data_IF_763300847645
#
_entry.id   IF_763300847645
#
_cell.length_a   1.000
_cell.length_b   1.000
_cell.length_c   1.000
_cell.angle_alpha   90.00
_cell.angle_beta   90.00
_cell.angle_gamma   90.00
#
_symmetry.space_group_name_H-M   'P 1'
#
loop_
_entity.id
_entity.type
_entity.pdbx_description
1 polymer ?
#
# COMPACT_ATOMS: atom_id res chain seq x y z
N UNK A 1 -4.89 -7.33 16.97
CA UNK A 1 -4.91 -8.53 16.41
C UNK A 1 -5.67 -9.67 16.10
N UNK A 2 -6.27 -9.82 14.69
CA UNK A 2 -6.99 -11.13 15.02
C UNK A 2 -6.12 -12.58 14.43
N UNK A 3 -4.93 -12.18 14.29
CA UNK A 3 -3.83 -13.29 13.84
C UNK A 3 -2.42 -13.12 13.70
N UNK A 4 -2.21 -12.89 15.16
CA UNK A 4 0.12 -12.73 15.61
C UNK A 4 0.22 -13.74 14.92
N UNK A 5 1.31 -12.79 14.22
CA UNK A 5 2.79 -13.87 13.79
C UNK A 5 4.40 -13.07 14.17
N UNK A 6 4.55 -14.04 13.96
CA UNK A 6 6.51 -13.60 14.21
C UNK A 6 7.16 -13.47 13.19
N UNK A 7 7.74 -12.49 12.59
CA UNK A 7 8.37 -11.79 11.34
C UNK A 7 9.47 -12.50 11.48
N UNK A 8 10.50 -12.77 10.42
CA UNK A 8 11.31 -13.71 9.85
C UNK A 8 12.72 -13.11 10.92
N UNK A 9 12.93 -11.83 11.49
CA UNK A 9 13.91 -11.30 11.98
C UNK A 9 13.73 -11.94 13.44
N UNK A 10 12.89 -11.89 13.92
CA UNK A 10 11.94 -12.57 15.31
C UNK A 10 13.05 -13.77 15.61
N UNK A 11 13.04 -14.73 14.74
CA UNK A 11 13.13 -15.95 14.63
C UNK A 11 14.86 -16.45 14.36
N UNK A 12 15.24 -15.15 13.60
CA UNK A 12 16.42 -14.84 13.78
C UNK A 12 17.34 -14.16 14.41
N UNK A 13 16.73 -13.66 15.74
CA UNK A 13 17.59 -12.64 16.67
C UNK A 13 17.10 -13.70 18.27
N UNK A 14 15.91 -14.53 17.99
CA UNK A 14 15.57 -14.61 19.65
C UNK A 14 15.79 -16.50 19.49
N UNK A 15 15.83 -16.96 17.55
CA UNK A 15 15.25 -18.64 17.79
C UNK A 15 13.88 -18.85 18.10
N UNK A 16 13.43 -20.00 17.51
CA UNK A 16 12.43 -20.33 17.19
C UNK A 16 11.16 -20.85 18.44
N UNK A 17 11.81 -21.29 19.32
CA UNK A 17 11.57 -21.41 20.65
C UNK A 17 11.00 -19.97 21.38
N UNK A 18 11.67 -19.27 21.10
CA UNK A 18 11.27 -18.13 21.69
C UNK A 18 9.96 -17.25 22.13
N UNK A 19 10.02 -17.19 23.60
CA UNK A 19 8.15 -16.26 23.94
C UNK A 19 7.88 -15.08 23.30
N UNK A 20 7.25 -14.75 22.44
CA UNK A 20 6.42 -13.39 22.09
C UNK A 20 6.04 -12.67 23.24
N UNK A 21 6.66 -11.48 23.36
CA UNK A 21 5.38 -10.48 24.08
C UNK A 21 5.43 -9.57 23.42
N UNK A 22 4.41 -8.26 23.49
CA UNK A 22 4.55 -7.28 22.95
C UNK A 22 4.72 -6.27 23.61
N UNK A 23 5.58 -6.41 25.16
CA UNK A 23 6.51 -5.42 25.34
C UNK A 23 7.89 -5.61 24.90
N UNK A 24 8.08 -6.22 23.90
CA UNK A 24 9.08 -6.20 22.88
C UNK A 24 9.01 -5.18 21.97
N UNK A 25 10.82 -4.33 21.86
CA UNK A 25 10.52 -3.13 20.53
C UNK A 25 10.86 -3.95 19.47
N UNK A 26 9.86 -3.26 18.48
CA UNK A 26 10.17 -3.82 17.19
C UNK A 26 11.19 -3.57 16.44
N UNK A 27 11.83 -4.21 15.76
CA UNK A 27 13.23 -3.94 15.25
C UNK A 27 13.37 -4.13 13.48
N UNK A 28 14.34 -2.87 13.26
CA UNK A 28 14.45 -2.89 12.09
C UNK A 28 15.07 -3.71 10.68
N UNK A 29 15.60 -4.68 11.46
CA UNK A 29 16.10 -6.37 10.65
C UNK A 29 16.88 -5.45 9.69
N UNK A 30 16.73 -6.03 8.27
CA UNK A 30 17.82 -5.65 7.24
C UNK A 30 17.87 -4.37 7.18
N UNK A 31 17.03 -3.64 7.63
CA UNK A 31 17.02 -1.95 7.49
C UNK A 31 17.80 -1.06 8.01
N UNK A 32 18.55 -1.65 9.24
CA UNK A 32 19.66 -1.19 10.00
C UNK A 32 20.89 -1.06 8.87
N UNK A 33 20.82 -1.75 7.85
CA UNK A 33 22.14 -1.52 7.38
C UNK A 33 22.22 -0.25 6.19
N UNK A 34 20.58 0.52 6.11
CA UNK A 34 20.82 2.05 6.11
C UNK A 34 21.09 2.89 6.49
N UNK A 35 20.59 2.19 8.07
CA UNK A 35 20.95 3.64 8.77
C UNK A 35 22.95 3.82 8.52
N UNK A 36 23.17 2.43 8.70
CA UNK A 36 24.40 2.27 8.80
C UNK A 36 25.69 3.22 7.45
N UNK A 37 24.51 3.42 6.10
CA UNK A 37 25.52 3.41 5.18
C UNK A 37 24.65 5.09 4.90
N UNK A 38 23.86 5.78 5.75
CA UNK A 38 23.67 7.02 5.80
C UNK A 38 24.16 7.98 7.11
N UNK A 39 24.43 6.74 7.72
CA UNK A 39 25.34 7.53 9.34
C UNK A 39 23.99 7.91 9.97
N UNK A 40 23.06 7.67 9.54
CA UNK A 40 21.68 7.83 10.31
C UNK A 40 20.95 6.89 11.31
N UNK A 41 20.34 7.37 12.04
CA UNK A 41 18.89 5.90 12.63
C UNK A 41 17.88 5.87 12.54
N UNK A 42 17.35 6.43 11.69
CA UNK A 42 15.62 6.59 11.37
C UNK A 42 15.22 5.39 11.21
N UNK A 43 15.63 4.30 10.43
CA UNK A 43 15.08 3.11 10.51
C UNK A 43 15.22 2.31 12.11
N UNK A 44 15.62 2.55 12.60
CA UNK A 44 16.10 1.88 14.01
C UNK A 44 15.33 2.66 15.11
N UNK A 45 15.29 3.79 14.91
CA UNK A 45 14.56 4.70 15.83
C UNK A 45 12.73 4.57 15.53
N UNK A 46 12.56 4.53 14.48
CA UNK A 46 11.05 4.57 13.95
C UNK A 46 10.54 3.02 14.20
N UNK A 47 11.15 2.13 14.08
CA UNK A 47 11.19 1.09 14.35
C UNK A 47 10.68 0.33 15.87
N UNK A 48 11.54 0.79 16.81
CA UNK A 48 11.37 1.01 17.92
C UNK A 48 10.60 0.88 18.46
N UNK A 49 9.80 2.35 17.55
CA UNK A 49 8.09 2.94 18.31
C UNK A 49 7.14 2.18 17.91
N UNK A 50 7.13 1.16 16.47
CA UNK A 50 5.89 0.46 16.42
C UNK A 50 5.15 -0.25 17.34
N UNK A 51 4.24 0.09 17.94
CA UNK A 51 3.15 -0.51 18.54
C UNK A 51 2.93 -1.85 18.06
N UNK A 52 3.15 -2.69 16.70
CA UNK A 52 3.23 -3.71 16.12
C UNK A 52 4.48 -4.13 15.48
N UNK A 53 4.43 -5.71 16.32
CA UNK A 53 5.80 -6.21 16.62
C UNK A 53 5.36 -7.81 15.59
N UNK A 54 4.48 -8.18 16.43
CA UNK A 54 4.16 -9.38 15.80
C UNK A 54 2.32 -9.20 14.77
N UNK A 55 2.77 -8.72 13.87
CA UNK A 55 1.89 -8.38 12.68
C UNK A 55 2.05 -8.44 11.22
N UNK A 56 2.74 -9.76 11.14
CA UNK A 56 3.33 -9.76 9.89
C UNK A 56 2.46 -10.60 9.04
N UNK A 57 1.41 -11.18 9.49
CA UNK A 57 0.40 -11.39 8.31
C UNK A 57 -1.16 -10.98 8.68
N UNK A 58 -2.16 -10.36 8.02
CA UNK A 58 -1.15 -10.37 6.69
C UNK A 58 -0.12 -9.20 6.30
N UNK A 59 0.59 -9.09 5.05
CA UNK A 59 1.86 -8.31 4.55
C UNK A 59 0.31 -6.95 4.72
N UNK A 60 0.60 -5.91 4.81
CA UNK A 60 0.16 -4.54 4.41
C UNK A 60 1.09 -3.75 3.55
N UNK A 61 2.06 -4.14 3.44
CA UNK A 61 3.36 -3.55 2.27
C UNK A 61 3.07 -4.49 0.60
N UNK A 62 2.30 -6.03 1.25
CA UNK A 62 1.77 -6.75 -0.19
C UNK A 62 0.36 -6.12 -0.72
N UNK A 63 -0.43 -5.90 0.56
CA UNK A 63 -1.95 -5.71 -0.02
C UNK A 63 -1.78 -4.16 -0.74
N UNK A 64 -1.29 -3.43 -0.14
CA UNK A 64 -1.22 -1.46 -0.19
C UNK A 64 -0.61 -2.17 -1.89
N UNK A 65 0.73 -2.52 -2.01
CA UNK A 65 1.22 -2.52 -3.50
C UNK A 65 0.37 -3.14 -3.96
N UNK A 66 0.13 -4.32 -4.11
CA UNK A 66 -1.01 -4.86 -5.28
C UNK A 66 -2.45 -3.83 -5.30
N UNK A 67 -3.05 -3.40 -4.09
CA UNK A 67 -4.17 -2.43 -4.02
C UNK A 67 -3.67 -1.01 -5.41
N UNK A 68 -2.30 -0.51 -5.61
CA UNK A 68 -2.42 0.24 -6.41
C UNK A 68 -1.96 -0.26 -7.56
N UNK A 69 -1.75 -1.23 -8.07
CA UNK A 69 -1.47 -1.81 -8.94
C UNK A 69 -2.76 -2.21 -9.75
N UNK A 70 -4.25 -2.67 -8.92
CA UNK A 70 -5.23 -2.67 -9.37
C UNK A 70 -6.29 -1.35 -9.90
N UNK A 71 -5.74 -0.51 -8.75
CA UNK A 71 -6.53 0.91 -9.17
C UNK A 71 -5.59 1.36 -10.35
N UNK A 72 -4.16 1.64 -10.74
CA UNK A 72 -3.53 1.54 -11.81
C UNK A 72 -4.14 0.93 -13.03
N UNK A 73 -4.26 -0.67 -13.29
CA UNK A 73 -4.95 -1.14 -14.33
C UNK A 73 -6.30 -1.35 -14.50
N UNK A 74 -7.09 -0.82 -13.47
CA UNK A 74 -8.17 -0.70 -13.66
C UNK A 74 -8.74 0.55 -14.23
N UNK A 75 -7.59 1.91 -14.14
CA UNK A 75 -7.93 3.34 -14.68
C UNK A 75 -7.45 3.71 -15.97
N UNK A 76 -6.33 3.39 -15.85
CA UNK A 76 -5.32 3.22 -17.24
C UNK A 76 -5.58 2.34 -18.47
N UNK A 77 -5.43 2.66 -19.53
CA UNK A 77 -5.67 1.73 -20.80
C UNK A 77 -4.30 1.62 -21.20
N UNK A 78 -3.09 2.13 -20.77
CA UNK A 78 -1.75 2.19 -21.12
C UNK A 78 -1.21 1.05 -20.62
N UNK A 79 -0.12 -0.03 -20.95
CA UNK A 79 0.17 -1.12 -21.24
C UNK A 79 1.50 -0.66 -20.05
N UNK A 80 2.35 0.84 -20.12
CA UNK A 80 3.42 0.98 -19.90
C UNK A 80 3.31 0.83 -18.24
N UNK A 81 2.31 1.57 -17.73
CA UNK A 81 1.97 2.18 -16.03
C UNK A 81 1.77 0.75 -15.51
N UNK A 82 1.12 -0.20 -16.26
CA UNK A 82 0.78 -2.02 -15.62
C UNK A 82 1.64 -2.74 -15.44
N UNK A 83 2.71 -2.67 -16.35
CA UNK A 83 4.26 -3.15 -16.14
C UNK A 83 4.75 -2.88 -15.15
N UNK A 84 4.78 -1.70 -15.02
CA UNK A 84 5.31 -1.16 -14.13
C UNK A 84 5.32 -0.96 -12.32
N UNK A 85 3.84 -1.15 -12.34
CA UNK A 85 3.28 -1.34 -11.17
C UNK A 85 3.41 -2.80 -10.77
N UNK A 86 2.84 -4.00 -11.68
CA UNK A 86 3.38 -4.93 -11.54
C UNK A 86 4.92 -5.57 -11.51
N UNK A 87 5.90 -4.65 -11.94
CA UNK A 87 7.11 -4.92 -11.46
C UNK A 87 7.81 -4.14 -9.95
N UNK A 88 6.61 -3.27 -9.76
CA UNK A 88 7.30 -3.05 -8.48
C UNK A 88 6.77 -3.47 -7.17
N UNK A 89 5.33 -4.38 -7.53
CA UNK A 89 4.89 -5.11 -6.65
C UNK A 89 5.66 -6.32 -6.26
N UNK A 90 6.77 -7.26 -7.36
CA UNK A 90 7.39 -8.24 -6.72
C UNK A 90 8.64 -7.52 -6.48
N UNK A 91 9.36 -6.20 -7.08
CA UNK A 91 10.33 -5.80 -6.07
C UNK A 91 9.99 -5.44 -4.44
N UNK A 92 9.13 -5.10 -4.28
CA UNK A 92 8.48 -4.90 -2.98
C UNK A 92 7.99 -5.59 -1.99
N UNK A 93 7.85 -7.05 -2.41
CA UNK A 93 7.70 -8.12 -2.17
C UNK A 93 9.08 -8.89 -2.26
N UNK A 94 9.98 -8.75 -3.04
CA UNK A 94 11.58 -8.97 -2.65
C UNK A 94 12.11 -8.29 -1.31
N UNK A 95 12.10 -6.98 -1.95
CA UNK A 95 12.51 -6.32 -0.21
C UNK A 95 12.05 -6.82 0.46
N UNK A 96 10.84 -6.49 1.18
CA UNK A 96 10.42 -7.38 2.45
C UNK A 96 11.05 -8.45 2.98
N UNK A 97 10.94 -9.45 1.74
CA UNK A 97 12.10 -10.85 2.55
C UNK A 97 13.13 -10.27 2.31
N UNK A 98 13.99 -9.69 1.63
CA UNK A 98 15.13 -9.44 1.73
C UNK A 98 15.81 -8.84 2.97
N UNK A 99 14.77 -8.19 3.28
CA UNK A 99 15.15 -6.85 4.73
C UNK A 99 14.22 -7.58 6.22
N UNK A 100 13.97 -9.07 6.14
CA UNK A 100 13.19 -10.36 7.26
C UNK A 100 12.08 -9.84 7.78
N UNK A 101 11.48 -9.03 7.08
CA UNK A 101 10.13 -8.47 7.78
C UNK A 101 9.15 -9.80 7.36
N UNK A 102 9.13 -10.08 6.19
CA UNK A 102 8.00 -11.03 5.73
C UNK A 102 8.20 -12.58 5.12
N UNK A 103 7.35 -13.43 5.50
CA UNK A 103 7.51 -14.77 5.21
C UNK A 103 6.76 -14.84 4.08
N UNK A 104 7.01 -15.59 2.62
CA UNK A 104 6.20 -15.53 1.61
C UNK A 104 4.69 -15.53 2.08
N UNK A 105 4.18 -16.30 2.75
CA UNK A 105 2.65 -16.45 2.84
C UNK A 105 2.26 -15.13 3.45
N UNK A 106 2.71 -14.35 4.44
CA UNK A 106 2.32 -13.33 5.13
C UNK A 106 1.67 -12.32 3.06
N UNK A 107 2.97 -12.14 2.41
CA UNK A 107 2.89 -11.76 1.11
C UNK A 107 1.36 -12.13 0.55
N UNK A 108 1.30 -13.48 0.25
CA UNK A 108 0.28 -13.90 -0.15
C UNK A 108 -0.82 -13.96 -0.15
N UNK A 109 -1.59 -13.80 1.61
CA UNK A 109 -2.62 -13.17 2.27
C UNK A 109 -2.66 -11.76 1.88
N UNK A 110 -1.57 -10.91 2.01
CA UNK A 110 -1.51 -9.51 1.48
C UNK A 110 -1.92 -9.55 0.24
N UNK A 111 -2.18 -9.97 -0.58
CA UNK A 111 -2.75 -10.41 -2.11
C UNK A 111 -3.65 -10.66 -2.20
N UNK A 112 -4.30 -11.61 -1.34
CA UNK A 112 -5.79 -12.60 -1.43
C UNK A 112 -6.68 -10.96 -0.53
N UNK A 113 -6.10 -10.32 0.24
CA UNK A 113 -6.85 -9.31 0.72
C UNK A 113 -7.01 -8.26 0.33
N UNK A 114 -6.14 -7.79 -0.58
CA UNK A 114 -6.29 -6.50 -1.73
C UNK A 114 -7.29 -7.22 -2.36
N UNK A 115 -7.18 -8.59 -3.25
CA UNK A 115 -8.33 -9.12 -3.92
C UNK A 115 -9.42 -8.86 -3.46
N UNK A 116 -9.86 -9.48 -1.84
CA UNK A 116 -11.23 -9.19 -1.36
C UNK A 116 -11.63 -7.75 -1.73
N UNK A 117 -10.55 -6.70 -1.39
CA UNK A 117 -11.19 -5.54 -0.91
C UNK A 117 -10.75 -5.03 -2.22
N UNK A 118 -10.63 -5.14 -3.53
CA UNK A 118 -10.84 -4.24 -4.22
C UNK A 118 -12.12 -4.80 -5.01
N UNK A 119 -12.34 -5.98 -4.89
CA UNK A 119 -13.49 -6.62 -5.46
C UNK A 119 -15.20 -5.99 -5.31
N UNK A 120 -15.03 -6.16 -3.36
CA UNK A 120 -16.07 -4.77 -2.85
C UNK A 120 -16.45 -3.60 -3.38
N UNK A 121 -15.34 -2.65 -3.26
CA UNK A 121 -15.30 -1.49 -3.42
C UNK A 121 -15.38 -1.24 -5.24
N UNK A 122 -15.07 -2.57 -6.52
CA UNK A 122 -15.29 -2.15 -7.40
C UNK A 122 -16.45 -1.41 -8.00
N UNK A 123 -17.33 -2.22 -7.57
CA UNK A 123 -18.62 -1.63 -7.70
C UNK A 123 -19.09 -0.55 -7.78
N UNK A 124 -18.90 -0.02 -6.41
CA UNK A 124 -19.02 1.46 -5.87
C UNK A 124 -18.30 2.50 -6.59
N UNK A 125 -16.81 2.53 -7.16
CA UNK A 125 -16.07 2.85 -7.92
C UNK A 125 -16.54 3.29 -9.17
N UNK A 126 -17.61 2.41 -9.99
CA UNK A 126 -17.98 2.24 -11.25
C UNK A 126 -19.14 3.31 -11.22
N UNK A 127 -20.05 2.89 -9.60
CA UNK A 127 -21.37 4.04 -10.25
C UNK A 127 -20.99 5.36 -9.49
N UNK A 128 -20.21 5.54 -8.63
CA UNK A 128 -19.47 6.90 -8.59
C UNK A 128 -19.24 7.61 -9.90
N UNK A 129 -18.23 7.05 -10.54
CA UNK A 129 -18.09 7.22 -12.13
C UNK A 129 -19.18 7.94 -13.11
N UNK A 130 -19.69 6.45 -12.79
CA UNK A 130 -21.14 6.96 -13.89
C UNK A 130 -21.93 8.12 -13.56
N UNK A 131 -21.92 8.11 -11.79
CA UNK A 131 -22.81 9.08 -11.93
C UNK A 131 -22.00 10.55 -12.02
N UNK A 132 -20.75 11.19 -11.88
CA UNK A 132 -19.94 11.84 -12.42
C UNK A 132 -20.03 12.00 -13.53
N UNK A 133 -19.47 11.25 -14.73
CA UNK A 133 -19.83 11.50 -16.13
C UNK A 133 -21.32 12.00 -16.23
N UNK A 134 -22.26 11.43 -15.51
CA UNK A 134 -23.89 11.47 -16.06
C UNK A 134 -24.07 12.94 -15.41
N UNK A 135 -23.40 13.51 -14.56
CA UNK A 135 -23.89 14.67 -13.83
C UNK A 135 -23.18 16.01 -14.80
N UNK A 136 -22.06 15.79 -15.52
CA UNK A 136 -21.03 16.44 -16.18
C UNK A 136 -22.10 16.57 -17.65
N UNK A 137 -22.52 15.13 -17.87
CA UNK A 137 -23.44 15.44 -19.66
C UNK A 137 -24.56 16.19 -19.44
N UNK A 138 -24.98 16.33 -18.30
CA UNK A 138 -26.58 17.42 -17.88
C UNK A 138 -25.70 18.78 -17.98
N UNK A 139 -24.85 18.76 -17.71
CA UNK A 139 -24.34 20.32 -17.13
C UNK A 139 -24.02 20.91 -15.42
N UNK A 140 -24.80 19.57 -15.07
CA UNK A 140 -24.26 19.56 -13.27
C UNK A 140 -23.06 19.34 -13.37
N UNK A 141 -22.42 20.80 -12.90
CA UNK A 141 -21.01 20.73 -12.31
C UNK A 141 -21.00 21.05 -11.02
N UNK A 142 -21.58 20.71 -10.00
CA UNK A 142 -21.36 20.76 -8.89
C UNK A 142 -21.23 18.91 -8.57
N UNK A 143 -22.03 18.16 -8.76
CA UNK A 143 -22.17 16.75 -9.01
C UNK A 143 -20.67 16.26 -10.21
N UNK A 144 -20.41 16.70 -11.02
CA UNK A 144 -19.61 16.53 -12.24
C UNK A 144 -18.26 17.37 -12.25
N UNK A 145 -18.22 17.69 -10.84
CA UNK A 145 -16.54 18.14 -10.87
C UNK A 145 -15.91 17.85 -9.53
N UNK A 146 -14.74 17.05 -9.73
CA UNK A 146 -13.80 16.98 -8.44
C UNK A 146 -13.47 18.15 -7.59
N UNK A 147 -13.07 17.67 -6.65
CA UNK A 147 -12.89 19.12 -5.06
C UNK A 147 -11.54 19.80 -5.73
N UNK A 148 -10.99 19.20 -6.29
CA UNK A 148 -9.64 20.08 -6.73
C UNK A 148 -10.00 20.82 -7.79
N UNK A 149 -10.83 20.47 -8.79
CA UNK A 149 -11.45 21.51 -9.92
C UNK A 149 -11.78 22.56 -9.21
N UNK A 150 -12.82 22.33 -8.57
CA UNK A 150 -13.61 23.49 -7.92
C UNK A 150 -12.50 24.72 -7.26
N UNK A 151 -12.00 23.92 -6.31
CA UNK A 151 -10.59 24.44 -5.52
C UNK A 151 -9.96 25.61 -7.06
N UNK A 152 -9.80 24.88 -7.76
CA UNK A 152 -8.61 25.80 -8.99
C UNK A 152 -9.77 26.42 -10.26
N UNK A 153 -10.98 26.29 -10.17
CA UNK A 153 -12.03 26.56 -11.10
C UNK A 153 -11.30 27.28 -12.55
N UNK A 154 -10.43 28.84 -11.36
CA UNK A 154 -10.23 29.89 -12.68
C UNK A 154 -8.57 29.42 -12.78
N UNK A 155 -8.16 28.41 -12.33
CA UNK A 155 -6.57 28.69 -12.85
C UNK A 155 -6.17 27.43 -13.39
N UNK A 156 -5.04 27.57 -14.59
CA UNK A 156 -4.61 26.37 -15.55
C UNK A 156 -4.83 24.95 -14.85
N UNK A 157 -4.24 25.06 -13.47
CA UNK A 157 -4.21 23.77 -12.86
C UNK A 157 -5.81 23.08 -12.39
N UNK A 158 -6.57 23.16 -12.73
CA UNK A 158 -7.99 23.01 -13.00
C UNK A 158 -8.00 21.32 -13.75
N UNK A 159 -7.10 21.72 -14.80
CA UNK A 159 -6.96 20.37 -15.94
C UNK A 159 -6.16 19.09 -15.20
N UNK A 160 -5.20 19.37 -14.11
CA UNK A 160 -4.78 18.42 -13.10
C UNK A 160 -5.71 17.40 -12.37
N UNK A 161 -6.72 18.08 -12.05
CA UNK A 161 -8.02 17.69 -11.61
C UNK A 161 -9.17 16.94 -11.89
N UNK A 162 -9.18 17.08 -13.32
CA UNK A 162 -10.09 16.86 -14.54
C UNK A 162 -9.92 15.31 -14.62
N UNK A 163 -10.22 14.28 -14.45
CA UNK A 163 -9.88 12.92 -14.99
C UNK A 163 -10.43 12.91 -16.75
N UNK A 164 -11.06 13.36 -17.39
CA UNK A 164 -11.47 13.25 -18.93
C UNK A 164 -10.84 14.40 -19.78
N UNK A 165 -10.00 15.20 -19.21
CA UNK A 165 -9.04 16.26 -19.95
C UNK A 165 -7.89 15.47 -20.73
#
# INVERSE_FOLDING_TARGET
MLFPNAPPWFIHLYGEDAAANYDMPGYAAGLTRVDVALGTHLNSKGFHKSPIVFGAIPSLHSAMAVQCMFFIAFYTKWRFPKVGMFAFVILQWWATMYLDHHWRLDLIIGLAYAIISFTIYKRRLEIVERNFVKARLRGDFEAGSSYGMRVFRNHWLKRLFDPYF
#
